data_IF_545194765811
#
_entry.id   IF_545194765811
#
_cell.length_a   1.000
_cell.length_b   1.000
_cell.length_c   1.000
_cell.angle_alpha   90.00
_cell.angle_beta   90.00
_cell.angle_gamma   90.00
#
_symmetry.space_group_name_H-M   'P 1'
#
loop_
_entity.id
_entity.type
_entity.pdbx_description
1 polymer ?
#
# COMPACT_ATOMS: atom_id res chain seq x y z
N UNK A 1 10.88 -12.05 -7.07
CA UNK A 1 11.95 -12.27 -6.66
C UNK A 1 12.71 -12.46 -5.68
N UNK A 2 12.14 -11.35 -4.42
CA UNK A 2 12.84 -11.41 -2.88
C UNK A 2 12.33 -12.25 -2.86
N UNK A 3 10.93 -12.41 -2.74
CA UNK A 3 9.81 -13.78 -2.06
C UNK A 3 11.10 -15.25 -2.20
N UNK A 4 11.40 -15.16 -2.88
CA UNK A 4 12.27 -16.70 -3.48
C UNK A 4 13.90 -16.29 -2.89
N UNK A 5 14.33 -15.10 -2.68
CA UNK A 5 15.31 -15.50 -2.39
C UNK A 5 15.09 -15.85 -0.60
N UNK A 6 13.43 -15.48 0.13
CA UNK A 6 13.72 -15.84 1.33
C UNK A 6 13.36 -17.19 1.86
N UNK A 7 12.84 -17.56 0.70
CA UNK A 7 12.32 -19.10 0.09
C UNK A 7 14.00 -20.59 0.47
N UNK A 8 14.71 -19.85 -0.34
CA UNK A 8 16.00 -19.87 -0.45
C UNK A 8 17.65 -19.42 0.66
N UNK A 9 16.36 -19.37 1.86
CA UNK A 9 17.12 -19.71 3.16
C UNK A 9 17.70 -17.97 3.65
N UNK A 10 17.37 -17.14 2.31
CA UNK A 10 18.15 -15.57 3.18
C UNK A 10 16.79 -14.91 3.86
N UNK A 11 17.72 -14.55 5.49
CA UNK A 11 16.71 -14.24 6.25
C UNK A 11 15.96 -12.90 6.34
N UNK A 12 16.92 -12.16 6.07
CA UNK A 12 16.79 -10.72 5.53
C UNK A 12 16.91 -10.28 3.82
N UNK A 13 16.10 -9.42 3.37
CA UNK A 13 16.34 -9.10 1.78
C UNK A 13 15.57 -7.83 2.09
N UNK A 14 16.29 -6.97 1.04
CA UNK A 14 15.39 -5.78 0.27
C UNK A 14 16.79 -5.15 -1.10
N UNK A 15 16.00 -4.60 -1.75
CA UNK A 15 16.08 -3.82 -3.13
C UNK A 15 15.74 -2.46 -3.20
N UNK A 16 16.26 -1.70 -3.76
CA UNK A 16 16.49 -0.42 -4.54
C UNK A 16 16.18 -0.47 -5.83
N UNK A 17 15.28 -0.03 -6.07
CA UNK A 17 15.54 -0.46 -7.91
C UNK A 17 14.41 0.86 -8.48
N UNK A 18 13.94 0.63 -10.02
CA UNK A 18 13.24 1.33 -10.53
C UNK A 18 12.18 0.35 -10.73
N UNK A 19 11.03 0.93 -10.99
CA UNK A 19 9.77 -0.27 -11.27
C UNK A 19 9.43 0.73 -12.27
N UNK A 20 8.07 0.21 -13.09
CA UNK A 20 7.81 0.68 -14.41
C UNK A 20 6.10 0.09 -13.79
N UNK A 21 5.31 1.13 -13.42
CA UNK A 21 3.59 0.28 -13.80
C UNK A 21 2.82 1.62 -15.24
N UNK A 22 1.74 1.18 -15.89
CA UNK A 22 0.94 1.50 -17.13
C UNK A 22 -0.21 2.23 -15.82
N UNK A 23 0.50 3.23 -15.44
CA UNK A 23 -0.14 4.38 -14.33
C UNK A 23 -0.09 5.73 -14.84
N UNK A 24 -1.54 6.59 -14.69
CA UNK A 24 -1.35 7.85 -15.38
C UNK A 24 -0.43 8.57 -14.83
N UNK A 25 0.33 9.71 -15.31
CA UNK A 25 1.24 10.33 -14.79
C UNK A 25 0.21 11.75 -13.86
N UNK A 26 0.55 11.90 -12.44
CA UNK A 26 -0.60 13.08 -12.11
C UNK A 26 0.79 13.67 -11.21
N UNK A 27 0.14 14.37 -9.64
CA UNK A 27 1.18 15.07 -9.06
C UNK A 27 1.58 13.89 -7.50
N UNK A 28 1.38 12.70 -8.03
CA UNK A 28 1.55 11.20 -6.85
C UNK A 28 2.62 10.43 -7.49
N UNK A 29 1.63 9.87 -8.65
CA UNK A 29 2.32 9.10 -9.76
C UNK A 29 3.09 9.34 -10.63
N UNK A 30 4.06 8.67 -11.14
CA UNK A 30 4.81 8.62 -12.32
C UNK A 30 4.97 6.95 -12.85
N UNK A 31 4.81 6.84 -14.17
CA UNK A 31 5.07 5.42 -14.79
C UNK A 31 6.37 4.61 -14.58
N UNK A 32 7.32 5.90 -14.46
CA UNK A 32 8.37 4.99 -13.63
C UNK A 32 8.98 6.05 -12.37
N UNK A 33 9.56 4.65 -10.98
CA UNK A 33 9.62 5.42 -10.15
C UNK A 33 10.68 4.43 -9.39
N UNK A 34 11.18 5.24 -8.62
CA UNK A 34 12.08 4.58 -7.48
C UNK A 34 11.56 3.47 -6.15
N UNK A 35 11.70 2.37 -5.67
CA UNK A 35 11.15 1.76 -4.91
C UNK A 35 11.95 1.27 -3.91
N UNK A 36 11.78 1.51 -2.97
CA UNK A 36 12.78 -0.11 -1.75
C UNK A 36 11.49 -1.07 -1.47
N UNK A 37 12.36 -2.28 -1.64
CA UNK A 37 11.37 -3.26 -0.88
C UNK A 37 11.70 -4.01 -0.45
N UNK A 38 11.05 -4.46 0.60
CA UNK A 38 11.94 -5.73 2.17
C UNK A 38 11.32 -6.51 2.39
N UNK A 39 11.50 -7.93 2.71
CA UNK A 39 11.50 -8.86 3.42
C UNK A 39 12.36 -9.61 4.46
N UNK A 40 11.57 -9.90 5.71
CA UNK A 40 11.93 -10.31 6.35
C UNK A 40 11.50 -11.70 7.13
N UNK A 41 12.40 -12.89 7.15
CA UNK A 41 11.71 -14.30 7.55
C UNK A 41 11.44 -14.19 9.09
N UNK A 42 10.38 -14.55 9.35
CA UNK A 42 9.55 -14.76 11.03
C UNK A 42 9.10 -13.24 11.36
N UNK A 43 9.20 -12.28 10.47
CA UNK A 43 8.64 -11.00 10.49
C UNK A 43 7.08 -10.86 9.88
N UNK A 44 6.33 -9.74 11.10
CA UNK A 44 5.07 -10.00 10.26
C UNK A 44 4.70 -8.25 10.21
N UNK A 45 3.37 -8.25 9.60
CA UNK A 45 2.90 -6.54 9.35
C UNK A 45 3.42 -5.53 10.71
N UNK A 46 3.55 -5.85 12.10
CA UNK A 46 3.95 -4.98 13.01
C UNK A 46 5.14 -4.55 12.71
N UNK A 47 6.05 -5.70 12.63
CA UNK A 47 7.88 -5.67 12.27
C UNK A 47 7.67 -4.75 11.41
N UNK A 48 7.45 -4.96 10.18
CA UNK A 48 7.39 -3.96 9.04
C UNK A 48 6.58 -2.55 8.75
N UNK A 49 6.00 -2.43 10.07
CA UNK A 49 5.53 -0.90 10.53
C UNK A 49 6.61 -0.52 11.15
N UNK A 50 7.21 -1.34 11.93
CA UNK A 50 8.25 -0.59 13.21
C UNK A 50 9.29 -0.44 12.20
N UNK A 51 9.73 -1.22 11.33
CA UNK A 51 10.97 -0.33 10.39
C UNK A 51 11.15 0.07 9.42
N UNK A 52 9.63 0.42 8.82
CA UNK A 52 9.07 1.30 8.24
C UNK A 52 9.29 3.03 8.85
N UNK A 53 8.89 2.92 9.94
CA UNK A 53 8.93 4.10 10.73
C UNK A 53 10.66 4.34 10.83
N UNK A 54 11.38 3.46 11.88
CA UNK A 54 12.89 3.55 11.82
C UNK A 54 13.47 3.80 10.64
N UNK A 55 13.27 4.00 9.32
CA UNK A 55 13.95 3.95 8.05
C UNK A 55 13.90 5.58 7.17
N UNK A 56 12.42 5.91 7.96
CA UNK A 56 12.07 7.10 7.20
C UNK A 56 12.07 8.09 8.53
N UNK A 57 12.45 7.90 9.89
CA UNK A 57 12.88 8.66 10.85
C UNK A 57 14.61 8.71 10.73
N UNK A 58 15.33 7.70 10.10
CA UNK A 58 16.42 7.55 9.86
C UNK A 58 17.24 8.59 8.78
N UNK A 59 16.36 8.43 7.83
CA UNK A 59 16.23 9.25 6.68
C UNK A 59 16.17 10.58 7.28
N UNK A 60 15.25 11.12 8.18
CA UNK A 60 15.17 12.45 7.87
C UNK A 60 16.27 12.95 9.02
N UNK A 61 16.68 12.23 9.52
CA UNK A 61 17.66 12.66 10.71
C UNK A 61 18.66 12.78 10.17
N UNK A 62 19.61 11.71 9.21
CA UNK A 62 20.61 11.54 8.46
C UNK A 62 20.94 12.97 7.52
N UNK A 63 19.73 13.75 6.86
CA UNK A 63 19.82 14.53 5.87
C UNK A 63 19.42 15.38 6.68
N UNK A 64 18.60 15.85 7.53
CA UNK A 64 18.41 17.24 8.48
C UNK A 64 18.69 17.56 9.38
N UNK A 65 19.19 16.57 10.15
CA UNK A 65 20.13 16.34 11.58
C UNK A 65 18.84 16.38 12.46
N UNK A 66 17.55 16.13 12.26
CA UNK A 66 16.31 16.58 13.47
C UNK A 66 14.96 15.29 12.45
N UNK A 67 14.22 14.99 13.24
CA UNK A 67 12.61 14.52 12.66
C UNK A 67 12.04 15.26 12.37
N UNK A 68 12.36 16.56 12.97
CA UNK A 68 11.28 17.80 12.38
C UNK A 68 11.69 18.07 11.20
N UNK A 69 11.38 17.76 9.90
CA UNK A 69 11.33 18.79 8.61
C UNK A 69 11.25 20.01 8.40
N UNK A 70 11.77 20.78 7.97
CA UNK A 70 11.19 21.97 7.14
C UNK A 70 11.25 21.91 5.88
N UNK A 71 9.90 21.95 5.25
CA UNK A 71 9.35 21.61 3.75
C UNK A 71 9.83 23.02 3.02
N UNK A 72 10.15 22.76 1.75
CA UNK A 72 10.66 24.38 0.84
C UNK A 72 9.54 25.05 0.72
N UNK A 73 8.10 25.06 0.90
CA UNK A 73 7.64 26.08 1.24
C UNK A 73 7.41 26.89 2.66
N UNK A 74 8.05 26.30 3.60
CA UNK A 74 8.27 26.55 5.05
C UNK A 74 7.10 26.15 6.23
N UNK A 75 6.47 24.66 5.49
CA UNK A 75 5.72 23.98 6.56
C UNK A 75 6.79 22.84 6.93
N UNK A 76 6.16 22.68 8.47
CA UNK A 76 6.91 21.41 9.25
C UNK A 76 6.57 20.41 8.94
N UNK A 77 6.99 19.55 9.06
CA UNK A 77 6.76 18.08 9.05
C UNK A 77 7.02 17.45 10.59
N UNK A 78 6.94 16.81 11.45
CA UNK A 78 7.19 15.87 12.43
C UNK A 78 6.97 14.97 12.38
N UNK A 79 7.90 13.94 11.87
CA UNK A 79 8.30 12.77 11.60
C UNK A 79 8.74 11.61 13.38
N UNK A 80 8.70 12.56 14.04
CA UNK A 80 9.14 12.62 15.32
C UNK A 80 8.48 11.48 16.61
N UNK A 81 8.90 10.86 17.66
CA UNK A 81 7.88 10.11 18.57
C UNK A 81 6.88 9.01 17.68
N UNK A 82 6.10 8.48 18.56
CA UNK A 82 4.76 7.49 17.89
C UNK A 82 3.99 8.01 17.03
N UNK A 83 3.51 6.88 16.02
CA UNK A 83 3.25 7.62 14.56
C UNK A 83 1.33 7.03 14.66
N UNK A 84 0.38 7.53 14.88
CA UNK A 84 -1.07 7.00 14.83
C UNK A 84 -0.85 5.93 13.85
N UNK A 85 -2.14 4.97 14.78
CA UNK A 85 -2.73 3.97 13.92
C UNK A 85 -3.81 3.53 14.16
N UNK A 86 -4.74 3.72 12.97
CA UNK A 86 -5.79 3.55 12.51
C UNK A 86 -6.86 2.56 11.89
N UNK A 87 -7.74 1.68 12.37
CA UNK A 87 -8.12 0.28 11.73
C UNK A 87 -8.96 1.18 10.33
N UNK A 88 -8.80 0.82 8.91
CA UNK A 88 -9.64 1.15 7.89
C UNK A 88 -10.98 1.22 8.35
N UNK A 89 -11.45 0.51 8.45
CA UNK A 89 -12.95 0.16 8.65
C UNK A 89 -13.82 0.74 9.63
N UNK A 90 -12.85 1.48 10.82
CA UNK A 90 -13.07 2.19 12.06
C UNK A 90 -13.12 3.67 11.46
N UNK A 91 -12.15 3.71 10.82
CA UNK A 91 -11.89 5.22 10.04
C UNK A 91 -13.44 5.47 8.80
N UNK A 92 -13.77 4.61 8.18
CA UNK A 92 -14.74 4.51 7.22
C UNK A 92 -15.94 5.03 8.12
N UNK A 93 -16.43 4.12 9.53
CA UNK A 93 -17.12 4.03 9.91
C UNK A 93 -17.75 4.92 10.71
N UNK A 94 -16.78 6.18 11.27
CA UNK A 94 -16.60 7.25 11.86
C UNK A 94 -16.94 8.35 11.05
N UNK A 95 -16.46 8.25 9.65
CA UNK A 95 -16.63 9.23 8.70
C UNK A 95 -17.95 8.84 8.06
N UNK A 96 -19.18 7.83 8.14
CA UNK A 96 -20.13 7.86 7.55
C UNK A 96 -21.14 8.06 8.53
N UNK A 97 -20.97 7.66 9.89
CA UNK A 97 -21.46 7.56 10.81
C UNK A 97 -22.38 6.19 11.42
N UNK A 98 -21.53 5.36 10.51
CA UNK A 98 -23.25 4.03 10.56
C UNK A 98 -21.38 3.30 10.48
N UNK A 99 -21.89 1.75 11.16
CA UNK A 99 -20.98 0.68 11.76
C UNK A 99 -20.59 0.08 10.35
N UNK A 100 -19.49 0.09 10.07
CA UNK A 100 -18.98 -0.52 8.69
C UNK A 100 -18.03 -1.78 9.29
N UNK A 101 -17.53 -2.72 8.65
CA UNK A 101 -16.20 -4.05 8.59
C UNK A 101 -16.23 -4.98 7.42
N UNK A 102 -14.86 -5.78 7.33
CA UNK A 102 -14.81 -6.57 6.84
C UNK A 102 -16.28 -7.77 5.98
N UNK A 103 -16.99 -7.38 7.25
CA UNK A 103 -18.29 -8.55 7.03
C UNK A 103 -19.41 -7.49 6.23
N UNK A 104 -19.36 -6.42 6.14
CA UNK A 104 -20.51 -6.09 5.05
C UNK A 104 -20.50 -6.05 3.79
N UNK A 105 -21.95 -6.15 3.74
CA UNK A 105 -22.43 -6.60 2.25
C UNK A 105 -21.70 -5.88 1.40
N UNK A 106 -21.68 -5.94 0.34
CA UNK A 106 -21.94 -5.28 -1.01
C UNK A 106 -23.06 -4.25 -1.25
N UNK A 107 -23.78 -4.36 -0.74
CA UNK A 107 -25.21 -3.37 -1.22
C UNK A 107 -25.20 -2.50 -0.17
N UNK A 108 -25.04 -2.78 0.93
CA UNK A 108 -24.34 -1.90 2.28
C UNK A 108 -23.34 -0.73 1.65
N UNK A 109 -22.22 -1.42 1.55
CA UNK A 109 -21.34 -0.42 0.75
C UNK A 109 -21.55 0.75 -0.26
N UNK A 110 -22.34 -0.17 -0.99
CA UNK A 110 -23.02 0.55 -2.80
C UNK A 110 -23.90 1.67 -2.04
N UNK A 111 -24.74 1.56 -0.99
CA UNK A 111 -25.56 2.63 -0.33
C UNK A 111 -24.58 3.19 0.10
N UNK A 112 -23.51 3.53 1.00
CA UNK A 112 -22.89 4.52 1.55
C UNK A 112 -22.34 5.41 0.58
N UNK A 113 -21.52 4.76 -0.65
CA UNK A 113 -20.88 5.19 -2.06
C UNK A 113 -21.31 5.83 -2.21
N UNK A 114 -22.80 5.67 -2.57
CA UNK A 114 -24.08 6.12 -3.51
C UNK A 114 -24.56 7.55 -2.58
N UNK A 115 -24.52 7.58 -1.25
CA UNK A 115 -24.90 8.51 -0.61
C UNK A 115 -23.74 9.81 -0.15
N UNK A 116 -22.74 9.16 -0.28
CA UNK A 116 -21.44 10.09 -0.35
C UNK A 116 -20.50 10.68 -2.16
N UNK A 117 -21.84 10.01 -3.22
CA UNK A 117 -21.78 10.72 -4.71
C UNK A 117 -20.71 9.83 -5.44
N UNK A 118 -20.36 8.91 -4.68
CA UNK A 118 -18.86 8.21 -5.46
C UNK A 118 -19.55 7.52 -6.79
N UNK A 119 -18.95 7.67 -7.78
CA UNK A 119 -19.59 6.80 -9.23
C UNK A 119 -18.94 5.72 -8.81
N UNK A 120 -19.63 4.44 -8.78
CA UNK A 120 -19.57 2.96 -8.56
C UNK A 120 -18.99 2.27 -9.86
N UNK A 121 -18.27 1.90 -10.01
CA UNK A 121 -18.05 0.92 -11.40
C UNK A 121 -18.98 -0.13 -10.87
N UNK A 122 -19.84 -0.87 -12.17
CA UNK A 122 -19.97 -1.94 -12.04
C UNK A 122 -19.48 -3.41 -11.66
N UNK A 123 -18.09 -3.53 -12.15
CA UNK A 123 -17.16 -4.77 -12.22
C UNK A 123 -16.63 -4.29 -10.30
N UNK A 124 -16.61 -3.46 -9.72
CA UNK A 124 -15.88 -3.66 -8.32
C UNK A 124 -16.51 -4.51 -7.42
N UNK A 125 -15.76 -4.85 -7.19
CA UNK A 125 -15.66 -5.89 -5.90
C UNK A 125 -16.12 -5.13 -4.48
N UNK A 126 -16.30 -5.84 -3.00
CA UNK A 126 -16.67 -5.35 -2.33
C UNK A 126 -16.22 -4.55 -1.40
N UNK A 127 -14.42 -4.85 -1.51
CA UNK A 127 -12.87 -4.53 -0.67
C UNK A 127 -13.02 -2.98 -1.93
N UNK A 128 -13.05 -3.17 -3.08
CA UNK A 128 -12.59 -1.86 -3.42
C UNK A 128 -13.74 -1.23 -3.39
N UNK A 129 -14.30 -1.02 -3.06
CA UNK A 129 -15.99 0.02 -2.69
C UNK A 129 -15.83 0.52 -1.32
N UNK A 130 -15.40 -0.42 -0.55
CA UNK A 130 -14.64 0.26 0.83
C UNK A 130 -13.32 1.21 0.82
N UNK A 131 -12.44 0.23 -0.18
CA UNK A 131 -11.52 1.73 0.01
C UNK A 131 -11.42 2.68 -0.94
N UNK A 132 -12.43 2.97 -1.73
CA UNK A 132 -13.00 3.77 -2.64
C UNK A 132 -13.93 4.96 -1.54
N UNK A 133 -14.61 4.19 -0.40
CA UNK A 133 -15.72 5.25 0.39
C UNK A 133 -14.35 6.01 1.51
N UNK A 134 -13.20 4.82 1.77
CA UNK A 134 -12.13 5.21 2.66
C UNK A 134 -11.29 6.39 1.69
N UNK A 135 -10.99 6.93 0.76
CA UNK A 135 -10.04 7.14 -0.12
C UNK A 135 -10.88 8.71 -0.08
N UNK A 136 -12.25 9.07 -0.48
CA UNK A 136 -12.66 9.50 -0.49
C UNK A 136 -13.13 10.24 0.69
N UNK A 137 -13.22 9.85 1.97
CA UNK A 137 -13.60 10.37 3.39
C UNK A 137 -12.65 10.56 4.11
N UNK A 138 -11.63 9.98 4.11
CA UNK A 138 -10.43 9.94 5.38
C UNK A 138 -8.64 10.67 4.55
N UNK A 139 -9.10 10.07 3.51
CA UNK A 139 -7.03 10.29 3.41
C UNK A 139 -6.76 11.38 3.94
N UNK A 140 -7.40 12.53 2.94
CA UNK A 140 -7.08 13.96 2.80
C UNK A 140 -7.25 14.31 4.65
N UNK A 141 -7.19 13.54 5.49
CA UNK A 141 -7.21 14.49 6.78
C UNK A 141 -6.44 13.60 7.64
N UNK A 142 -5.43 12.96 6.74
CA UNK A 142 -4.24 12.06 7.14
C UNK A 142 -2.82 12.90 7.12
N UNK A 143 -2.66 14.18 7.51
CA UNK A 143 -1.70 15.06 7.68
C UNK A 143 -0.20 14.17 8.13
N UNK A 144 -0.61 14.06 9.24
CA UNK A 144 0.56 13.44 10.18
C UNK A 144 0.80 11.96 9.87
N UNK A 145 2.04 11.24 9.92
CA UNK A 145 2.08 9.91 9.98
C UNK A 145 1.38 9.14 10.41
N UNK A 146 0.78 8.32 9.82
CA UNK A 146 -0.51 7.34 10.45
C UNK A 146 -0.65 6.06 9.49
N UNK A 147 -0.41 4.93 9.87
CA UNK A 147 -0.35 3.81 9.88
C UNK A 147 -2.27 3.67 9.20
N UNK A 148 -2.43 3.27 8.36
CA UNK A 148 -3.78 2.96 8.61
C UNK A 148 -3.79 0.99 8.48
N UNK A 149 -4.45 0.28 9.30
CA UNK A 149 -4.41 -1.23 9.32
C UNK A 149 -5.72 -1.48 8.92
N UNK A 150 -5.30 -2.97 8.28
CA UNK A 150 -6.32 -3.87 8.19
C UNK A 150 -7.32 -3.84 6.74
N UNK A 151 -6.76 -3.90 5.95
CA UNK A 151 -7.67 -3.48 4.51
C UNK A 151 -8.69 -4.72 4.38
N UNK A 152 -9.58 -4.57 3.31
CA UNK A 152 -10.14 -5.87 2.84
C UNK A 152 -9.32 -7.01 2.30
N UNK A 153 -9.79 -8.09 2.64
CA UNK A 153 -9.31 -9.12 2.17
C UNK A 153 -9.27 -9.94 0.92
N UNK A 154 -10.34 -9.26 -0.06
CA UNK A 154 -10.63 -9.94 -1.17
C UNK A 154 -9.94 -8.53 -2.49
N UNK A 155 -9.20 -7.67 -1.57
CA UNK A 155 -8.10 -6.22 -2.55
C UNK A 155 -7.00 -6.93 -2.25
N UNK A 156 -6.54 -7.81 -1.33
CA UNK A 156 -5.30 -8.18 -0.85
C UNK A 156 -4.61 -9.26 -1.32
N UNK A 157 -4.59 -9.75 -2.45
CA UNK A 157 -4.39 -11.25 -2.85
C UNK A 157 -2.85 -12.07 -2.54
N UNK A 158 -1.91 -11.58 -2.15
CA UNK A 158 -0.75 -11.34 -1.47
C UNK A 158 -1.03 -11.80 -0.30
N UNK A 159 -1.67 -10.94 0.67
CA UNK A 159 -1.84 -10.83 2.01
C UNK A 159 -2.43 -12.12 2.84
N UNK A 160 -1.68 -12.31 3.97
CA UNK A 160 -2.92 -13.04 4.89
C UNK A 160 -3.78 -12.68 5.41
N UNK A 161 -4.95 -13.31 5.71
CA UNK A 161 -6.00 -12.83 6.10
C UNK A 161 -5.29 -12.78 7.84
N UNK A 162 -6.49 -12.11 8.18
CA UNK A 162 -6.39 -11.39 9.68
C UNK A 162 -6.38 -12.69 10.79
N UNK A 163 -6.07 -13.09 11.37
CA UNK A 163 -5.87 -14.24 12.27
C UNK A 163 -7.41 -13.97 13.23
N UNK A 164 -7.96 -12.84 13.70
CA UNK A 164 -8.89 -12.93 14.47
C UNK A 164 -10.47 -11.50 14.15
N UNK A 165 -10.35 -11.13 12.86
CA UNK A 165 -11.40 -10.25 12.41
C UNK A 165 -11.56 -10.72 10.78
N UNK A 166 -12.36 -11.30 10.52
CA UNK A 166 -13.03 -11.75 9.19
C UNK A 166 -12.86 -11.21 8.17
N UNK A 167 -12.85 -10.79 6.99
CA UNK A 167 -13.00 -10.53 5.82
C UNK A 167 -11.77 -9.70 5.57
N UNK A 168 -10.71 -9.26 6.69
CA UNK A 168 -9.32 -8.68 6.79
C UNK A 168 -7.91 -8.90 6.29
N UNK A 169 -7.27 -7.96 5.93
CA UNK A 169 -6.07 -8.48 5.42
C UNK A 169 -5.28 -7.72 6.87
N UNK A 170 -4.03 -8.46 7.03
CA UNK A 170 -2.90 -8.38 7.85
C UNK A 170 -1.82 -7.35 6.94
N UNK A 171 -2.52 -6.23 6.26
CA UNK A 171 -2.17 -5.43 5.32
C UNK A 171 -2.40 -3.85 6.14
N UNK A 172 -1.21 -2.92 6.25
CA UNK A 172 -1.01 -1.62 6.57
C UNK A 172 -0.62 -0.89 5.09
N UNK A 173 -0.94 0.56 5.46
CA UNK A 173 -0.48 1.53 4.51
C UNK A 173 -0.19 2.71 5.49
N UNK A 174 0.56 3.44 5.16
CA UNK A 174 1.30 4.53 5.78
C UNK A 174 1.01 5.82 4.75
N UNK A 175 0.13 6.45 5.57
CA UNK A 175 -0.17 8.18 4.91
C UNK A 175 0.85 9.41 5.97
N UNK A 176 1.16 9.95 4.76
CA UNK A 176 1.69 10.67 5.21
C UNK A 176 1.34 12.34 4.12
N UNK A 177 1.01 13.35 4.47
CA UNK A 177 0.48 14.65 3.98
C UNK A 177 -0.37 14.19 3.13
N UNK A 178 -1.19 13.08 3.39
CA UNK A 178 -2.19 13.03 2.46
C UNK A 178 -1.98 12.33 1.39
N UNK A 179 -0.88 11.73 1.24
CA UNK A 179 -0.56 10.60 0.42
C UNK A 179 0.26 9.33 1.16
N UNK A 180 -0.37 7.79 -0.11
CA UNK A 180 0.20 6.88 0.68
C UNK A 180 2.15 6.69 0.32
N UNK A 181 2.65 6.42 1.86
CA UNK A 181 4.62 6.79 1.14
C UNK A 181 4.74 5.23 1.23
N UNK A 182 4.03 4.27 1.65
CA UNK A 182 4.54 2.78 2.18
C UNK A 182 3.29 1.63 2.33
N UNK A 183 3.84 0.57 2.14
CA UNK A 183 2.44 -0.31 2.27
C UNK A 183 3.36 -1.49 2.57
N UNK A 184 2.89 -2.40 3.90
CA UNK A 184 3.34 -3.71 4.48
C UNK A 184 2.83 -4.18 5.08
N UNK A 185 2.81 -5.87 4.96
CA UNK A 185 2.43 -7.53 4.91
C UNK A 185 2.59 -8.33 6.29
N UNK A 186 1.53 -9.22 6.79
CA UNK A 186 1.81 -10.20 7.01
C UNK A 186 1.74 -11.14 5.65
N UNK A 187 3.02 -11.81 4.48
CA UNK A 187 2.63 -12.38 3.67
C UNK A 187 2.15 -13.96 3.79
N UNK A 188 0.83 -13.86 2.70
CA UNK A 188 0.67 -15.10 2.19
C UNK A 188 1.53 -16.07 2.28
N UNK A 189 1.79 -17.36 2.75
CA UNK A 189 2.52 -18.14 2.40
C UNK A 189 2.06 -19.36 2.18
N UNK A 190 1.03 -19.95 2.20
CA UNK A 190 0.28 -21.16 1.77
C UNK A 190 -0.07 -21.14 0.28
N UNK A 191 0.78 -22.24 -0.23
CA UNK A 191 0.27 -22.45 -2.07
C UNK A 191 -0.92 -22.53 -2.29
N UNK A 192 -1.35 -23.31 -1.61
CA UNK A 192 -2.85 -23.71 -2.38
C UNK A 192 -3.79 -22.82 -2.14
N UNK A 193 -4.09 -21.72 -1.09
CA UNK A 193 -4.51 -20.32 -1.09
C UNK A 193 -4.42 -19.22 -1.79
N UNK A 194 -2.60 -19.07 -1.99
CA UNK A 194 -2.16 -18.25 -3.16
C UNK A 194 -2.45 -18.56 -4.44
N UNK A 195 -2.56 -19.75 -5.09
CA UNK A 195 -3.04 -20.48 -6.03
C UNK A 195 -4.40 -19.97 -6.70
N UNK A 196 -5.58 -20.60 -5.70
CA UNK A 196 -6.62 -20.11 -5.46
C UNK A 196 -7.37 -18.85 -5.99
N UNK A 197 -6.43 -17.28 -5.00
CA UNK A 197 -6.53 -16.08 -5.47
C UNK A 197 -5.62 -15.72 -6.38
N UNK A 198 -4.90 -15.80 -6.92
CA UNK A 198 -3.88 -15.78 -8.11
C UNK A 198 -5.09 -16.03 -9.48
N UNK A 199 -5.88 -17.27 -9.83
CA UNK A 199 -7.11 -17.87 -10.39
C UNK A 199 -7.54 -16.88 -10.43
N UNK A 200 -8.29 -15.93 -9.07
CA UNK A 200 -9.39 -15.37 -9.61
C UNK A 200 -9.00 -13.76 -10.08
N UNK A 201 -7.56 -13.43 -9.61
CA UNK A 201 -7.03 -12.43 -10.23
C UNK A 201 -6.89 -12.47 -11.58
N UNK A 202 -6.72 -13.96 -11.75
CA UNK A 202 -6.59 -14.05 -13.43
C UNK A 202 -7.78 -13.52 -14.42
N UNK A 203 -8.69 -14.36 -13.48
CA UNK A 203 -10.13 -14.13 -14.08
C UNK A 203 -10.57 -12.80 -14.32
N UNK A 204 -10.07 -11.67 -12.66
CA UNK A 204 -10.18 -10.27 -13.16
C UNK A 204 -9.64 -9.50 -14.53
N UNK A 205 -8.38 -10.15 -14.51
CA UNK A 205 -7.85 -9.65 -15.70
C UNK A 205 -8.52 -10.28 -16.89
N UNK A 206 -9.18 -11.09 -17.37
CA UNK A 206 -9.57 -11.08 -18.60
C UNK A 206 -11.56 -10.71 -18.80
N UNK A 207 -11.63 -9.76 -17.61
CA UNK A 207 -12.74 -9.06 -17.55
C UNK A 207 -12.13 -8.17 -17.74
N UNK A 208 -10.98 -7.63 -17.70
CA UNK A 208 -10.53 -6.02 -18.35
C UNK A 208 -9.95 -5.47 -17.13
N UNK A 209 -9.95 -5.72 -16.03
CA UNK A 209 -8.92 -5.31 -14.99
C UNK A 209 -7.30 -5.40 -15.42
N UNK A 210 -6.83 -4.13 -15.63
CA UNK A 210 -5.29 -4.08 -16.15
C UNK A 210 -4.37 -3.97 -14.84
N UNK A 211 -4.85 -4.60 -13.47
CA UNK A 211 -3.73 -4.07 -12.49
C UNK A 211 -3.98 -5.21 -11.68
N UNK A 212 -5.15 -6.70 -12.76
CA UNK A 212 -4.98 -8.05 -12.08
C UNK A 212 -3.87 -8.86 -12.32
N UNK A 213 -3.44 -9.28 -11.16
CA UNK A 213 -2.06 -10.33 -11.42
C UNK A 213 -2.67 -11.25 -12.22
N UNK A 214 -1.31 -11.74 -13.11
CA UNK A 214 -1.17 -13.14 -13.71
C UNK A 214 -0.64 -14.12 -12.90
N UNK A 215 -1.58 -15.23 -13.05
CA UNK A 215 -0.91 -16.63 -12.26
C UNK A 215 1.01 -17.04 -12.40
N UNK A 216 1.35 -17.47 -11.84
CA UNK A 216 2.89 -17.21 -11.48
C UNK A 216 2.83 -18.83 -11.01
N UNK A 217 3.26 -19.85 -11.78
CA UNK A 217 3.38 -21.09 -11.03
C UNK A 217 4.50 -21.18 -10.87
N UNK A 218 5.95 -20.51 -11.31
CA UNK A 218 7.36 -20.60 -10.56
C UNK A 218 7.21 -20.18 -9.70
N UNK A 219 6.48 -19.03 -8.99
CA UNK A 219 6.18 -18.50 -7.62
C UNK A 219 5.67 -19.52 -6.53
N UNK A 220 4.33 -20.33 -7.25
CA UNK A 220 3.60 -21.09 -6.43
C UNK A 220 4.54 -22.36 -6.53
N UNK A 221 5.46 -22.70 -6.88
CA UNK A 221 6.37 -23.42 -7.29
C UNK A 221 8.01 -23.71 -5.69
N UNK A 222 7.83 -22.12 -5.81
CA UNK A 222 8.94 -22.18 -4.72
C UNK A 222 8.13 -22.01 -3.80
N UNK A 223 6.95 -21.46 -3.12
CA UNK A 223 5.98 -21.54 -2.25
C UNK A 223 6.22 -23.04 -1.50
N UNK A 224 6.06 -23.84 -2.32
CA UNK A 224 5.63 -25.17 -2.28
C UNK A 224 7.15 -26.00 -1.67
N UNK A 225 8.44 -25.39 -1.68
CA UNK A 225 9.36 -25.61 -1.33
C UNK A 225 9.70 -25.59 0.76
N UNK A 226 8.44 -24.35 0.83
CA UNK A 226 8.53 -24.42 2.12
C UNK A 226 8.97 -22.64 2.50
N UNK A 227 7.80 -22.06 2.04
CA UNK A 227 7.98 -20.36 2.56
C UNK A 227 7.74 -19.97 3.63
N UNK A 228 9.34 -19.40 4.69
CA UNK A 228 8.23 -19.68 6.03
C UNK A 228 7.50 -18.05 6.02
N UNK A 229 6.84 -17.88 7.02
CA UNK A 229 6.38 -17.03 7.28
C UNK A 229 6.95 -15.75 7.58
N UNK A 230 6.44 -14.54 6.79
CA UNK A 230 7.51 -13.62 6.77
C UNK A 230 6.90 -12.29 6.49
N UNK A 231 6.95 -11.46 6.83
CA UNK A 231 6.91 -9.83 6.57
C UNK A 231 6.97 -9.55 5.39
N UNK A 232 6.73 -8.50 4.37
CA UNK A 232 6.73 -7.60 3.36
C UNK A 232 6.69 -6.16 3.58
N UNK A 233 7.43 -5.16 2.77
CA UNK A 233 7.06 -3.51 3.14
C UNK A 233 7.70 -3.35 1.51
N UNK A 234 6.96 -2.51 0.96
CA UNK A 234 6.99 -1.83 -0.36
C UNK A 234 7.21 -0.20 0.48
N UNK A 235 8.08 0.81 -0.19
CA UNK A 235 8.40 2.12 -0.22
C UNK A 235 8.57 2.89 -1.28
N UNK A 236 7.73 4.00 -1.57
CA UNK A 236 7.94 4.62 -2.36
C UNK A 236 9.26 5.43 -2.38
N UNK A 237 10.80 5.38 -3.20
CA UNK A 237 11.79 6.23 -2.53
C UNK A 237 11.62 7.65 -3.20
N UNK A 238 10.91 7.82 -4.25
CA UNK A 238 10.44 9.22 -4.55
C UNK A 238 9.15 9.56 -3.90
N UNK A 239 8.52 9.03 -3.58
CA UNK A 239 7.88 9.45 -2.14
C UNK A 239 8.23 9.80 -1.00
N UNK A 240 9.08 8.80 -0.50
CA UNK A 240 9.83 9.66 0.67
C UNK A 240 10.61 11.10 0.68
N UNK A 241 11.06 11.37 -1.02
CA UNK A 241 11.53 12.31 -1.06
C UNK A 241 10.72 13.28 -0.89
N UNK A 242 9.49 13.10 -1.45
CA UNK A 242 8.00 14.69 -1.38
C UNK A 242 8.37 14.78 0.11
N UNK A 243 8.17 13.29 0.81
CA UNK A 243 7.30 13.55 2.29
C UNK A 243 8.72 14.48 3.10
N UNK A 244 9.23 13.96 2.43
CA UNK A 244 11.07 14.46 3.54
C UNK A 244 11.04 16.10 2.64
N UNK A 245 10.77 16.53 1.85
CA UNK A 245 10.90 17.85 1.24
C UNK A 245 9.38 19.06 0.89
N UNK A 246 8.74 18.29 0.81
CA UNK A 246 7.11 18.95 0.30
C UNK A 246 7.75 18.92 -0.99
N UNK A 247 7.80 18.40 -1.77
CA UNK A 247 8.32 18.51 -3.45
C UNK A 247 7.71 17.37 -3.62
N UNK A 248 6.58 18.11 -5.08
CA UNK A 248 5.79 17.01 -5.75
C UNK A 248 6.39 16.01 -6.54
N UNK A 249 5.84 14.73 -7.12
CA UNK A 249 7.07 13.43 -7.53
C UNK A 249 7.73 14.19 -8.94
N UNK A 250 7.16 15.23 -9.90
CA UNK A 250 8.02 15.56 -10.63
C UNK A 250 9.54 16.29 -10.55
N UNK A 251 9.31 16.85 -9.28
CA UNK A 251 10.46 17.51 -8.87
C UNK A 251 10.96 16.67 -7.94
N UNK A 252 11.32 15.64 -7.79
CA UNK A 252 11.79 14.62 -6.88
C UNK A 252 12.55 13.49 -7.96
N UNK A 253 12.34 13.21 -9.10
CA UNK A 253 12.54 13.19 -10.37
C UNK A 253 13.78 13.71 -11.58
N UNK A 254 14.98 13.32 -11.62
CA UNK A 254 15.82 14.30 -11.97
C UNK A 254 15.51 14.46 -13.59
N UNK A 255 14.67 13.08 -14.36
CA UNK A 255 14.15 13.46 -16.02
C UNK A 255 12.90 13.05 -15.95
N UNK A 256 11.59 13.66 -14.99
CA UNK A 256 10.34 13.29 -15.41
C UNK A 256 9.98 12.96 -16.65
N UNK A 257 9.10 12.07 -16.76
CA UNK A 257 7.88 12.14 -18.00
C UNK A 257 7.04 13.17 -18.12
N UNK A 258 7.85 13.48 -19.33
CA UNK A 258 6.77 14.84 -19.56
C UNK A 258 5.83 14.55 -20.76
N UNK A 259 4.63 14.60 -20.61
CA UNK A 259 3.79 14.09 -22.18
C UNK A 259 3.46 15.31 -22.83
N UNK A 260 4.01 14.98 -24.35
CA UNK A 260 3.98 15.63 -25.10
C UNK A 260 2.84 16.71 -25.01
N UNK A 261 3.04 18.40 -25.42
CA UNK A 261 2.20 19.06 -25.69
C UNK A 261 1.58 19.16 -27.21
N UNK A 262 0.35 19.71 -27.25
CA UNK A 262 -0.42 19.06 -28.52
C UNK A 262 -0.25 20.34 -29.25
N UNK A 263 1.43 20.06 -30.10
CA UNK A 263 2.08 21.05 -30.90
C UNK A 263 3.65 20.68 -31.59
N UNK A 264 3.87 19.50 -30.68
CA UNK A 264 5.41 18.52 -30.90
C UNK A 264 4.97 17.69 -31.67
#
# INVERSE_FOLDING_TARGET
>A
FLKRCVVGGLEKVFEINRNFRNEGADSTHSPEFAMIETYEAYGDWNTMAQLTKSLVQDAAKAVFGSHKVKHHDGRELDLGGDWNQISLFEAISEAVGEKVSGESSIDELKKIATKLGIKLDPKWIKGKIAEEIFEHTAIKKLTAPTFVMGFPIDTSPLVRAHRETPGVAEKWDLYVEGFELATGYSELVDPVIQRERLVEQAKLGASGDLEAMGLDEDFLKAMEHGMPPMGGMGMGADRLLMALTGLGIRETILFPLVKPTAGD
#
